data_IF_237552648505
#
_entry.id   IF_237552648505
#
_cell.length_a   1.000
_cell.length_b   1.000
_cell.length_c   1.000
_cell.angle_alpha   90.00
_cell.angle_beta   90.00
_cell.angle_gamma   90.00
#
_symmetry.space_group_name_H-M   'P 1'
#
loop_
_entity.id
_entity.type
_entity.pdbx_description
1 polymer ?
#
# COMPACT_ATOMS: atom_id res chain seq x y z
N UNK A 1 13.52 22.23 -0.67
CA UNK A 1 13.40 22.59 -2.18
C UNK A 1 14.70 23.61 -2.23
N UNK A 2 15.39 23.23 -3.83
CA UNK A 2 17.02 23.55 -4.11
C UNK A 2 16.47 24.01 -5.09
N UNK A 3 17.18 25.10 -6.06
CA UNK A 3 17.28 25.71 -7.00
C UNK A 3 18.88 24.61 -7.74
N UNK A 4 18.21 23.89 -8.97
CA UNK A 4 19.78 23.34 -9.93
C UNK A 4 20.30 24.78 -10.33
N UNK A 5 21.35 23.77 -10.95
CA UNK A 5 22.49 24.94 -12.02
C UNK A 5 21.95 25.75 -12.79
N UNK A 6 20.24 25.33 -13.32
CA UNK A 6 19.53 26.23 -13.96
C UNK A 6 18.29 26.96 -13.77
N UNK A 7 18.27 26.75 -12.25
CA UNK A 7 17.36 27.89 -11.75
C UNK A 7 15.95 27.16 -11.56
N UNK A 8 15.62 25.81 -11.40
CA UNK A 8 14.96 24.85 -11.55
C UNK A 8 14.52 24.34 -10.16
N UNK A 9 13.30 24.53 -9.41
CA UNK A 9 13.15 23.89 -8.04
C UNK A 9 13.13 22.82 -8.23
N UNK A 10 13.71 22.17 -7.79
CA UNK A 10 14.33 20.83 -7.22
C UNK A 10 13.56 20.06 -5.88
N UNK A 11 12.90 18.80 -6.14
CA UNK A 11 12.94 18.38 -4.16
C UNK A 11 14.19 17.56 -4.61
N UNK A 12 14.73 17.69 -2.98
CA UNK A 12 16.04 16.57 -2.42
C UNK A 12 15.28 15.04 -2.72
N UNK A 13 16.33 14.39 -3.27
CA UNK A 13 16.09 12.90 -3.48
C UNK A 13 16.48 12.70 -2.00
N UNK A 14 15.65 11.74 -1.29
CA UNK A 14 15.57 11.22 0.02
C UNK A 14 16.17 9.74 0.16
N UNK A 15 16.08 9.04 -0.85
CA UNK A 15 16.72 7.79 -0.71
C UNK A 15 16.43 7.26 -2.57
N UNK A 16 16.83 5.87 -2.70
CA UNK A 16 16.69 4.99 -3.89
C UNK A 16 15.33 4.61 -4.17
N UNK A 17 15.16 4.14 -5.41
CA UNK A 17 13.90 3.75 -5.79
C UNK A 17 13.20 2.36 -4.91
N UNK A 18 12.40 2.27 -4.06
CA UNK A 18 11.85 0.98 -3.65
C UNK A 18 10.80 0.02 -4.31
N UNK A 19 10.40 -1.01 -4.21
CA UNK A 19 9.75 -2.06 -4.05
C UNK A 19 8.48 -1.68 -3.03
N UNK A 20 7.11 -1.08 -3.19
CA UNK A 20 6.28 -1.05 -2.13
C UNK A 20 4.99 -0.96 -2.75
N UNK A 21 3.58 -1.75 -1.51
CA UNK A 21 2.76 -1.18 -2.18
C UNK A 21 2.35 -0.25 -1.98
N UNK A 22 2.32 0.79 -2.66
CA UNK A 22 1.74 2.12 -2.53
C UNK A 22 0.48 2.61 -3.30
N UNK A 23 -0.48 2.71 -3.51
CA UNK A 23 -1.46 2.59 -4.08
C UNK A 23 -1.57 3.80 -5.28
N UNK A 24 -0.43 5.26 -5.00
CA UNK A 24 -0.56 5.62 -5.93
C UNK A 24 0.44 5.42 -6.81
N UNK A 25 1.06 4.36 -6.89
CA UNK A 25 2.40 3.74 -7.78
C UNK A 25 1.50 2.41 -9.08
N UNK A 26 0.69 2.53 -8.84
CA UNK A 26 0.09 1.01 -9.90
C UNK A 26 -1.45 2.03 -10.70
N UNK A 27 -1.93 1.39 -11.50
CA UNK A 27 -3.00 1.07 -12.22
C UNK A 27 -3.86 0.19 -11.72
N UNK A 28 -5.00 0.11 -11.62
CA UNK A 28 -6.33 -0.96 -11.15
C UNK A 28 -7.37 -0.82 -12.19
N UNK A 29 -7.58 -2.14 -12.16
CA UNK A 29 -9.29 -1.78 -12.78
C UNK A 29 -10.31 -1.82 -11.88
N UNK A 30 -11.34 -0.92 -12.02
CA UNK A 30 -12.30 -0.56 -11.36
C UNK A 30 -12.92 -1.98 -11.33
N UNK A 31 -12.94 -3.27 -11.76
CA UNK A 31 -13.90 -4.14 -11.51
C UNK A 31 -12.75 -5.29 -10.48
N UNK A 32 -11.73 -5.07 -10.11
CA UNK A 32 -11.21 -5.26 -8.58
C UNK A 32 -11.85 -4.72 -7.47
N UNK A 33 -12.01 -3.28 -7.20
CA UNK A 33 -12.68 -2.96 -6.40
C UNK A 33 -13.85 -3.16 -6.10
N UNK A 34 -14.59 -3.18 -6.74
CA UNK A 34 -15.96 -4.00 -6.89
C UNK A 34 -15.95 -5.60 -6.36
N UNK A 35 -15.38 -6.30 -7.15
CA UNK A 35 -15.17 -7.79 -6.71
C UNK A 35 -14.90 -8.10 -5.27
N UNK A 36 -13.34 -7.01 -4.96
CA UNK A 36 -12.59 -7.56 -3.86
C UNK A 36 -13.51 -6.20 -2.78
N UNK A 37 -14.30 -5.05 -3.03
CA UNK A 37 -14.78 -4.67 -1.48
C UNK A 37 -13.27 -3.38 -1.65
N UNK A 38 -13.89 -2.56 -1.20
CA UNK A 38 -13.31 -0.88 -1.20
C UNK A 38 -11.80 -1.11 0.22
N UNK A 39 -11.51 0.20 0.46
CA UNK A 39 -10.68 0.27 1.17
C UNK A 39 -11.24 -0.07 2.68
N UNK A 40 -10.74 -0.43 3.89
CA UNK A 40 -11.73 0.04 5.59
C UNK A 40 -11.38 0.83 6.41
N UNK A 41 -12.59 1.41 5.94
CA UNK A 41 -12.57 2.65 6.49
C UNK A 41 -12.41 3.07 8.43
N UNK A 42 -12.04 2.11 8.72
CA UNK A 42 -11.58 2.16 10.31
C UNK A 42 -10.13 1.80 10.25
N UNK A 43 -9.26 1.45 9.16
CA UNK A 43 -8.03 1.73 9.10
C UNK A 43 -7.52 2.99 8.66
N UNK A 44 -6.98 4.05 9.33
CA UNK A 44 -6.30 5.08 8.86
C UNK A 44 -5.29 5.49 8.68
N UNK A 45 -4.67 4.06 8.40
CA UNK A 45 -3.15 3.93 7.54
C UNK A 45 -2.87 2.59 7.35
N UNK A 46 -2.46 2.01 6.33
CA UNK A 46 -1.87 0.51 6.13
C UNK A 46 -3.34 -0.20 5.64
N UNK A 47 -4.60 0.88 4.80
CA UNK A 47 -5.68 0.07 5.00
C UNK A 47 -5.34 -0.39 3.02
N UNK A 48 -4.61 0.30 2.60
CA UNK A 48 -3.72 0.01 1.23
C UNK A 48 -3.17 -1.23 1.70
N UNK A 49 -2.42 -1.22 2.40
CA UNK A 49 -2.02 -2.75 2.48
C UNK A 49 -2.73 -4.26 3.17
N UNK A 50 -3.60 -3.94 3.81
CA UNK A 50 -5.29 -4.97 3.49
C UNK A 50 -5.49 -4.95 2.01
N UNK A 51 -6.44 -4.21 1.71
CA UNK A 51 -6.72 -4.27 -0.22
C UNK A 51 -5.56 -5.17 -0.64
N UNK A 52 -4.57 -5.12 -0.37
CA UNK A 52 -3.30 -5.84 -1.85
C UNK A 52 -3.50 -7.21 -0.65
N UNK A 53 -3.28 -7.18 0.38
CA UNK A 53 -3.81 -8.99 1.18
C UNK A 53 -4.91 -9.51 0.87
N UNK A 54 -6.24 -8.42 0.70
CA UNK A 54 -7.38 -9.24 0.19
C UNK A 54 -7.13 -9.69 -1.35
N UNK A 55 -6.72 -8.70 -2.28
CA UNK A 55 -5.83 -9.23 -3.65
C UNK A 55 -5.28 -10.67 -3.55
N UNK A 56 -4.08 -10.90 -3.09
CA UNK A 56 -3.75 -11.64 -2.96
C UNK A 56 -3.81 -13.03 -2.46
N UNK A 57 -5.01 -13.05 -1.57
CA UNK A 57 -5.75 -13.96 -1.10
C UNK A 57 -6.97 -14.44 -1.97
N UNK A 58 -7.12 -13.82 -2.75
CA UNK A 58 -8.60 -14.05 -3.68
C UNK A 58 -7.71 -14.31 -5.04
N UNK A 59 -6.39 -14.44 -5.54
CA UNK A 59 -5.74 -14.91 -5.94
C UNK A 59 -5.69 -14.30 -7.57
N UNK A 60 -6.37 -12.46 -7.44
CA UNK A 60 -6.16 -11.77 -8.31
C UNK A 60 -4.53 -11.13 -8.54
N UNK A 61 -4.52 -11.59 -10.10
CA UNK A 61 -2.99 -10.90 -10.80
C UNK A 61 -2.57 -9.89 -10.11
N UNK A 62 -1.55 -9.41 -9.95
CA UNK A 62 -0.46 -8.50 -9.92
C UNK A 62 0.78 -8.61 -10.70
N UNK A 63 0.85 -7.32 -11.46
CA UNK A 63 2.00 -7.77 -12.37
C UNK A 63 2.78 -6.26 -11.07
N UNK A 64 3.93 -6.77 -10.71
CA UNK A 64 5.48 -5.46 -10.63
C UNK A 64 6.25 -5.02 -12.41
N UNK A 65 6.19 -3.79 -12.05
CA UNK A 65 6.86 -3.24 -13.16
C UNK A 65 8.74 -2.73 -12.14
N UNK A 66 9.45 -3.05 -12.47
CA UNK A 66 10.84 -3.12 -12.21
C UNK A 66 11.43 -1.60 -12.85
N UNK A 67 10.03 -0.64 -12.60
CA UNK A 67 10.52 1.08 -13.36
C UNK A 67 9.84 1.79 -12.15
N UNK A 68 10.50 3.23 -12.20
CA UNK A 68 10.57 3.83 -11.22
C UNK A 68 8.92 4.83 -11.56
N UNK A 69 8.13 4.36 -11.09
CA UNK A 69 6.49 4.65 -11.45
C UNK A 69 6.16 5.95 -10.58
N UNK A 70 7.08 6.28 -9.91
CA UNK A 70 6.35 7.56 -8.69
C UNK A 70 7.53 8.03 -7.73
N UNK A 71 7.44 9.18 -8.11
CA UNK A 71 8.23 9.92 -6.92
C UNK A 71 7.42 10.47 -5.87
N UNK A 72 7.69 9.99 -5.56
CA UNK A 72 6.69 10.15 -3.61
C UNK A 72 7.11 11.55 -3.30
N UNK A 73 6.56 12.40 -2.52
CA UNK A 73 6.65 13.54 -1.77
C UNK A 73 6.59 13.49 -0.38
N UNK A 74 7.71 13.53 0.76
CA UNK A 74 7.48 13.48 2.08
C UNK A 74 7.84 14.67 2.15
N UNK A 75 6.56 15.21 3.42
CA UNK A 75 6.11 16.13 3.89
C UNK A 75 6.64 15.84 5.58
N UNK A 76 6.49 17.16 6.54
CA UNK A 76 6.41 16.83 7.79
C UNK A 76 5.51 16.02 8.66
N UNK A 77 4.25 16.49 7.94
CA UNK A 77 3.40 16.10 8.88
C UNK A 77 2.28 15.06 7.99
N UNK A 78 3.24 14.53 6.77
CA UNK A 78 2.90 13.11 6.57
C UNK A 78 2.65 11.91 7.51
N UNK A 79 1.42 11.79 7.67
CA UNK A 79 0.48 10.51 8.49
C UNK A 79 1.59 9.75 8.35
N UNK A 80 2.20 9.13 7.46
CA UNK A 80 3.33 7.48 7.41
C UNK A 80 4.56 8.13 7.94
N UNK A 81 4.92 9.12 8.42
CA UNK A 81 5.78 9.90 9.18
C UNK A 81 5.79 9.73 10.96
N UNK A 82 4.75 9.12 11.44
CA UNK A 82 4.08 8.55 12.31
C UNK A 82 4.33 7.03 12.62
N UNK A 83 5.51 6.79 12.89
CA UNK A 83 6.01 5.02 13.05
C UNK A 83 5.33 4.46 13.69
N UNK A 84 4.92 5.17 15.01
CA UNK A 84 4.43 4.47 16.21
C UNK A 84 2.80 3.96 15.90
N UNK A 85 2.37 4.93 14.84
CA UNK A 85 0.86 4.61 14.90
C UNK A 85 1.06 3.50 13.67
N UNK A 86 1.96 3.75 12.32
CA UNK A 86 1.84 2.97 11.33
C UNK A 86 2.15 1.89 12.11
N UNK A 87 3.50 1.25 12.82
CA UNK A 87 3.23 0.03 13.26
C UNK A 87 2.28 -0.86 14.03
N UNK A 88 1.67 0.16 14.40
CA UNK A 88 -0.35 -0.77 15.15
C UNK A 88 -0.83 -0.69 13.59
N UNK A 89 -1.11 -0.04 13.18
CA UNK A 89 -1.82 -0.03 11.96
C UNK A 89 -1.18 -1.26 10.72
N UNK A 90 -0.43 -1.39 10.40
CA UNK A 90 0.17 -2.10 9.73
C UNK A 90 0.06 -3.75 10.62
N UNK A 91 0.55 -3.95 11.98
CA UNK A 91 -0.11 -5.05 12.48
C UNK A 91 -1.65 -5.93 12.53
N UNK A 92 -2.36 -4.18 12.64
CA UNK A 92 -3.92 -4.93 12.46
C UNK A 92 -4.00 -5.14 10.99
N UNK A 93 -3.76 -4.67 10.11
CA UNK A 93 -3.89 -5.51 8.51
C UNK A 93 -3.30 -6.56 8.86
N UNK A 94 -1.96 -7.17 9.40
CA UNK A 94 -1.64 -8.43 8.94
C UNK A 94 -2.14 -9.39 9.79
N UNK A 95 -2.79 -8.79 10.92
CA UNK A 95 -3.71 -10.08 12.08
C UNK A 95 -5.07 -9.65 11.02
N UNK A 96 -5.96 -8.75 10.52
CA UNK A 96 -6.87 -8.96 9.38
C UNK A 96 -6.66 -10.14 8.76
N UNK A 97 -5.60 -9.94 7.59
CA UNK A 97 -4.83 -10.60 6.77
C UNK A 97 -4.67 -12.62 7.51
N UNK A 98 -4.22 -12.53 8.35
CA UNK A 98 -3.95 -13.68 9.36
C UNK A 98 -5.71 -14.74 9.62
N UNK A 99 -6.20 -13.92 10.24
CA UNK A 99 -7.93 -14.16 10.54
C UNK A 99 -8.62 -14.99 9.46
N UNK A 100 -8.89 -14.05 7.94
CA UNK A 100 -9.56 -14.12 6.71
C UNK A 100 -8.61 -15.88 6.91
N UNK A 101 -7.57 -16.33 6.20
CA UNK A 101 -6.96 -17.32 6.07
C UNK A 101 -7.33 -18.49 7.19
N UNK A 102 -6.91 -18.11 8.03
CA UNK A 102 -7.60 -19.02 9.18
C UNK A 102 -9.30 -19.75 8.89
N UNK A 103 -10.14 -18.17 9.02
CA UNK A 103 -11.67 -18.75 8.53
C UNK A 103 -11.88 -19.08 7.31
N UNK A 104 -10.78 -19.37 5.93
CA UNK A 104 -10.82 -19.87 4.88
C UNK A 104 -10.00 -21.49 5.02
N UNK A 105 -9.56 -21.81 5.88
CA UNK A 105 -9.01 -23.15 6.22
C UNK A 105 -10.53 -24.40 7.15
N UNK A 106 -10.89 -23.62 7.48
CA UNK A 106 -12.03 -23.97 8.53
C UNK A 106 -12.84 -24.20 8.01
N UNK A 107 -13.06 -23.90 6.32
CA UNK A 107 -14.27 -24.44 5.71
C UNK A 107 -14.27 -25.65 4.66
N UNK A 108 -12.97 -26.47 5.06
CA UNK A 108 -13.29 -27.33 3.93
C UNK A 108 -14.15 -28.41 4.54
N UNK A 109 -14.87 -28.90 3.46
CA UNK A 109 -15.89 -30.31 3.87
C UNK A 109 -14.62 -31.51 3.60
N UNK A 110 -15.09 -32.09 4.96
CA UNK A 110 -15.16 -33.61 4.82
C UNK A 110 -15.30 -33.91 4.15
#
# INVERSE_FOLDING_TARGET
>A
MKENQQGKKIFEEFGEATINVNLGAGIYKKSVFIKQGYFDPNLQQSEDVDWFMRNKEAGIKIAMLEETTLYYRLHQDNISRDRKRGYSTFLNALKKSLDRRRNQNTQLPG
#
